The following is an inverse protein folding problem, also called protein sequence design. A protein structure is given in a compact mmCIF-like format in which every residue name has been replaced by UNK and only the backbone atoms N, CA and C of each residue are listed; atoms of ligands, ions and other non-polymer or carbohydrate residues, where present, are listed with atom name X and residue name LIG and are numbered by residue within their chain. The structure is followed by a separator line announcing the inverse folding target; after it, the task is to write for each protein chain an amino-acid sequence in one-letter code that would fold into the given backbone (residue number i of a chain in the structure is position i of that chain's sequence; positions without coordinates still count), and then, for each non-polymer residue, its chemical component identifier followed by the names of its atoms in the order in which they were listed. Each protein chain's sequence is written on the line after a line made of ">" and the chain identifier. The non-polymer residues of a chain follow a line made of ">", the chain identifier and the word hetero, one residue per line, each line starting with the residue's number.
data_IF_141930322103
#
_entry.id   IF_141930322103
#
_cell.length_a   1.000
_cell.length_b   1.000
_cell.length_c   1.000
_cell.angle_alpha   90.00
_cell.angle_beta   90.00
_cell.angle_gamma   90.00
#
_symmetry.space_group_name_H-M   'P 1'
#
loop_
_entity.id
_entity.type
_entity.pdbx_description
1 polymer ?
#
# COMPACT_ATOMS: atom_id res chain seq x y z
N UNK A 1 -11.16 -12.16 -21.25
CA UNK A 1 -10.98 -11.38 -22.91
C UNK A 1 -9.93 -9.97 -22.60
N UNK A 2 -9.08 -9.87 -22.80
CA UNK A 2 -7.60 -9.16 -22.59
C UNK A 2 -8.44 -8.27 -23.82
N UNK A 3 -8.91 -6.69 -23.54
CA UNK A 3 -8.72 -5.90 -24.38
C UNK A 3 -8.62 -4.49 -24.02
N UNK A 4 -8.56 -3.37 -25.02
CA UNK A 4 -7.42 -2.24 -25.29
C UNK A 4 -7.72 -1.40 -23.98
N UNK A 5 -8.38 -1.74 -23.20
CA UNK A 5 -8.39 -1.27 -22.21
C UNK A 5 -7.43 -1.50 -21.26
N UNK A 6 -7.23 -2.15 -21.57
CA UNK A 6 -6.15 -2.86 -20.56
C UNK A 6 -5.04 -2.33 -20.44
N UNK A 7 -4.47 -1.99 -21.51
CA UNK A 7 -3.29 -0.91 -21.64
C UNK A 7 -3.26 0.19 -20.96
N UNK A 8 -4.46 0.81 -20.97
CA UNK A 8 -4.52 1.94 -20.70
C UNK A 8 -4.42 2.48 -18.99
N UNK A 9 -4.87 0.91 -18.63
CA UNK A 9 -5.06 0.65 -16.87
C UNK A 9 -3.73 0.88 -16.05
N UNK A 10 -2.70 0.65 -17.18
CA UNK A 10 -1.85 0.08 -16.30
C UNK A 10 -1.10 1.60 -15.54
N UNK A 11 -1.56 2.94 -16.04
CA UNK A 11 -1.22 4.06 -15.53
C UNK A 11 -2.08 4.86 -14.16
N UNK A 12 -3.32 3.87 -14.01
CA UNK A 12 -4.68 3.88 -13.43
C UNK A 12 -4.49 3.61 -11.55
N UNK A 13 -4.81 5.02 -10.82
CA UNK A 13 -4.88 4.57 -9.48
C UNK A 13 -4.47 3.60 -8.63
N UNK A 14 -5.54 2.61 -9.03
CA UNK A 14 -5.63 1.09 -8.80
C UNK A 14 -4.15 0.79 -8.83
N UNK A 15 -3.44 0.58 -9.92
CA UNK A 15 -2.18 -0.02 -10.45
C UNK A 15 -1.02 0.55 -9.78
N UNK A 16 -1.00 1.71 -9.29
CA UNK A 16 -0.39 3.20 -8.47
C UNK A 16 -0.17 1.88 -7.05
N UNK A 17 -0.78 1.88 -6.47
CA UNK A 17 -1.32 1.49 -5.33
C UNK A 17 -0.84 0.02 -5.38
N UNK A 18 -1.55 -0.82 -5.84
CA UNK A 18 -0.52 -2.50 -6.04
C UNK A 18 0.15 -2.33 -6.54
N UNK A 19 1.45 -1.52 -7.22
CA UNK A 19 2.84 -1.83 -7.05
C UNK A 19 3.63 -1.00 -5.70
N UNK A 20 3.06 0.09 -5.10
CA UNK A 20 3.26 0.65 -4.33
C UNK A 20 3.42 -0.47 -2.95
N UNK A 21 2.79 -0.92 -2.63
CA UNK A 21 2.21 -2.04 -1.78
C UNK A 21 2.62 -3.61 -1.98
N UNK A 22 3.13 -3.60 -3.58
CA UNK A 22 4.16 -5.28 -3.27
C UNK A 22 5.39 -5.03 -3.17
N UNK A 23 5.71 -3.96 -3.15
CA UNK A 23 7.70 -4.20 -2.40
C UNK A 23 7.33 -4.08 -1.10
N UNK A 24 7.95 -5.60 -0.23
CA UNK A 24 7.37 -5.68 1.33
C UNK A 24 8.17 -4.95 1.61
N UNK A 25 9.40 -4.18 1.72
CA UNK A 25 10.04 -2.76 2.82
C UNK A 25 9.29 -1.45 2.60
N UNK A 26 8.48 -1.36 1.35
CA UNK A 26 7.73 0.01 1.28
C UNK A 26 6.32 -0.56 1.64
N UNK A 27 5.64 -1.60 1.88
CA UNK A 27 4.36 -2.09 2.59
C UNK A 27 4.84 -2.03 4.34
N UNK A 28 5.75 -2.44 4.85
CA UNK A 28 6.45 -2.30 6.33
C UNK A 28 6.27 -0.45 6.10
N UNK A 29 6.82 0.06 5.65
CA UNK A 29 6.76 1.35 6.36
C UNK A 29 5.71 2.05 5.91
N UNK A 30 4.29 1.94 4.94
CA UNK A 30 3.37 2.23 5.06
C UNK A 30 2.77 1.46 6.41
N UNK A 31 2.51 0.46 6.60
CA UNK A 31 2.14 0.04 7.82
C UNK A 31 2.44 0.59 9.23
N UNK A 32 3.98 0.83 9.18
CA UNK A 32 4.23 1.90 10.15
C UNK A 32 3.74 2.89 10.60
N UNK A 33 3.49 3.96 9.14
CA UNK A 33 2.83 4.60 9.18
C UNK A 33 1.16 5.01 9.79
N UNK A 34 0.57 3.67 10.00
CA UNK A 34 -0.80 3.47 9.82
C UNK A 34 -1.07 3.71 11.83
N UNK A 35 0.26 3.48 12.40
CA UNK A 35 0.09 3.37 13.76
C UNK A 35 0.50 5.24 14.41
N UNK A 36 1.16 5.94 13.23
CA UNK A 36 0.93 7.16 13.41
C UNK A 36 2.27 8.03 12.69
N UNK A 37 2.35 8.94 12.44
CA UNK A 37 2.94 10.20 11.84
C UNK A 37 4.67 9.53 12.51
N UNK A 38 5.62 9.95 11.55
CA UNK A 38 7.05 9.40 11.53
C UNK A 38 7.87 10.39 10.23
N UNK A 39 8.95 10.54 11.01
CA UNK A 39 10.24 11.77 9.91
C UNK A 39 10.95 10.74 9.85
N UNK A 40 11.69 10.87 8.42
CA UNK A 40 12.64 10.15 7.86
C UNK A 40 13.10 9.16 8.48
N UNK A 41 13.87 9.98 9.32
CA UNK A 41 15.12 9.69 10.06
C UNK A 41 14.85 8.45 11.51
N UNK A 42 13.29 8.45 11.89
CA UNK A 42 12.97 7.78 12.37
C UNK A 42 12.31 6.32 12.22
N UNK A 43 11.93 6.70 10.77
CA UNK A 43 11.80 5.34 9.85
C UNK A 43 13.16 4.71 9.48
N UNK A 44 14.39 5.15 8.91
CA UNK A 44 15.68 5.32 8.99
C UNK A 44 15.67 4.30 10.11
N UNK A 45 15.70 4.14 11.40
CA UNK A 45 16.38 3.98 12.61
C UNK A 45 15.50 2.31 12.71
N UNK A 46 14.17 2.23 12.66
CA UNK A 46 13.40 1.31 12.68
C UNK A 46 13.20 0.60 11.77
N UNK A 47 14.10 0.37 10.65
CA UNK A 47 13.63 -0.22 9.77
C UNK A 47 15.06 -1.18 9.22
N UNK A 48 16.19 -0.23 9.69
CA UNK A 48 17.33 -0.61 9.65
C UNK A 48 18.04 -0.22 8.53
N UNK A 49 17.91 0.50 7.62
CA UNK A 49 17.85 0.70 5.87
C UNK A 49 18.56 2.04 5.83
N UNK A 50 19.42 2.14 4.86
CA UNK A 50 19.41 3.92 4.55
C UNK A 50 18.18 4.79 4.37
N UNK A 51 18.88 5.95 4.78
CA UNK A 51 18.09 7.00 4.59
C UNK A 51 18.00 7.04 2.95
N UNK A 52 18.53 7.31 1.60
CA UNK A 52 18.01 7.43 0.20
C UNK A 52 17.16 6.14 0.32
N UNK A 53 16.93 5.06 0.49
CA UNK A 53 16.00 3.67 0.22
C UNK A 53 14.74 4.33 0.82
N UNK A 54 14.61 4.96 2.13
CA UNK A 54 13.93 5.27 3.27
C UNK A 54 13.10 6.58 2.08
N UNK A 55 13.73 6.96 1.82
CA UNK A 55 13.36 8.07 0.87
C UNK A 55 12.82 7.94 -0.29
N UNK A 56 13.26 6.95 -1.02
CA UNK A 56 12.78 6.14 -2.24
C UNK A 56 11.72 5.54 -2.14
N UNK A 57 11.69 4.40 -1.06
CA UNK A 57 10.16 4.17 -0.95
C UNK A 57 8.82 5.24 -0.27
N UNK A 58 8.98 6.42 0.52
CA UNK A 58 7.91 7.28 0.80
C UNK A 58 8.25 8.22 -0.11
N UNK A 59 8.36 8.57 -1.64
CA UNK A 59 8.17 9.16 -2.61
C UNK A 59 7.22 8.12 -3.36
N UNK A 60 7.23 6.59 -3.22
CA UNK A 60 6.68 6.09 -4.48
C UNK A 60 5.63 5.74 -3.66
N UNK A 61 5.60 6.01 -2.35
CA UNK A 61 4.24 6.18 -1.36
C UNK A 61 3.14 7.27 -1.56
N UNK A 62 4.10 8.17 -1.72
CA UNK A 62 3.73 9.56 -1.99
C UNK A 62 3.02 9.74 -3.49
N UNK A 63 3.94 9.29 -4.69
CA UNK A 63 3.34 9.24 -5.80
C UNK A 63 1.79 8.34 -5.82
N UNK A 64 1.57 7.39 -5.47
CA UNK A 64 0.72 6.57 -5.24
C UNK A 64 -0.81 6.99 -4.41
N UNK A 65 -0.62 8.30 -3.77
CA UNK A 65 -1.38 8.73 -2.90
C UNK A 65 -1.56 8.22 -1.32
N UNK A 66 -0.83 7.35 -0.84
CA UNK A 66 -1.08 6.37 0.41
C UNK A 66 -0.46 7.28 1.20
N UNK A 67 0.23 8.33 1.17
CA UNK A 67 1.15 8.92 2.28
C UNK A 67 1.29 10.20 1.66
N UNK A 68 1.23 11.41 3.09
CA UNK A 68 1.15 12.92 2.49
C UNK A 68 2.77 13.15 3.79
N UNK A 69 3.38 14.41 2.95
CA UNK A 69 4.42 14.47 3.94
C UNK A 69 3.96 16.60 4.19
N UNK A 70 4.84 16.40 5.74
CA UNK A 70 4.80 17.98 6.15
C UNK A 70 5.95 18.52 6.60
N UNK A 71 6.06 19.70 6.54
CA UNK A 71 7.20 20.45 7.22
C UNK A 71 7.00 20.74 8.12
N UNK A 72 7.94 20.65 9.30
CA UNK A 72 7.87 21.50 10.34
C UNK A 72 9.63 21.79 10.76
N UNK A 73 10.01 22.90 10.73
CA UNK A 73 11.48 23.31 10.84
C UNK A 73 11.74 22.55 9.74
N UNK A 74 12.88 22.19 10.49
CA UNK A 74 13.94 21.31 9.58
C UNK A 74 13.38 20.16 9.43
N UNK A 75 12.54 19.21 9.83
CA UNK A 75 12.03 17.92 9.99
C UNK A 75 10.82 17.75 8.56
N UNK A 76 10.32 16.65 8.30
CA UNK A 76 9.44 16.22 7.02
C UNK A 76 8.88 14.91 7.83
N UNK A 77 7.66 14.72 7.77
CA UNK A 77 7.16 13.88 8.45
C UNK A 77 6.12 13.63 7.69
N UNK A 78 5.58 12.28 7.38
CA UNK A 78 5.26 11.22 6.74
C UNK A 78 3.67 11.02 7.35
N UNK A 79 2.63 11.10 6.70
CA UNK A 79 1.60 10.36 7.29
C UNK A 79 0.66 9.48 6.46
N UNK A 80 -0.04 8.54 6.93
CA UNK A 80 -1.11 7.54 6.00
C UNK A 80 -2.09 8.83 5.18
N UNK A 81 -2.36 8.43 4.18
CA UNK A 81 -3.34 9.30 3.30
C UNK A 81 -4.38 8.38 3.36
N UNK A 82 -5.71 8.59 4.02
CA UNK A 82 -6.76 7.21 3.97
C UNK A 82 -7.49 6.92 2.35
N UNK A 83 -7.63 8.62 1.78
CA UNK A 83 -8.05 8.64 0.76
C UNK A 83 -7.43 7.57 0.16
N UNK A 84 -5.90 7.50 -0.55
CA UNK A 84 -5.14 6.72 -0.94
C UNK A 84 -5.44 5.72 -1.23
N UNK A 85 -6.31 5.32 -0.18
CA UNK A 85 -6.61 3.47 0.04
C UNK A 85 -7.94 3.03 -0.61
N UNK A 86 -8.32 4.78 -1.52
CA UNK A 86 -9.45 4.07 -2.21
C UNK A 86 -9.78 3.43 -3.16
N UNK A 87 -8.82 3.50 -4.24
CA UNK A 87 -8.43 2.75 -5.23
C UNK A 87 -8.73 0.98 -4.80
N UNK A 88 -8.10 0.79 -4.26
CA UNK A 88 -7.95 -0.77 -3.61
C UNK A 88 -9.13 -0.82 -2.96
N UNK A 89 -9.50 -0.37 -2.35
CA UNK A 89 -11.10 -0.13 -1.75
C UNK A 89 -12.34 -0.95 -2.24
N UNK A 90 -12.39 0.23 -3.59
CA UNK A 90 -13.15 -0.22 -4.30
C UNK A 90 -13.23 -1.40 -4.98
N UNK A 91 -11.58 -1.97 -5.95
CA UNK A 91 -11.34 -2.56 -6.13
C UNK A 91 -11.93 -4.38 -5.31
N UNK A 92 -11.88 -4.08 -4.39
CA UNK A 92 -12.04 -5.07 -3.79
C UNK A 92 -13.57 -5.53 -3.57
N UNK A 93 -14.38 -3.88 -3.29
CA UNK A 93 -15.91 -4.07 -3.47
C UNK A 93 -16.70 -4.73 -4.57
N UNK A 94 -15.69 -4.08 -5.93
CA UNK A 94 -16.38 -4.30 -6.63
C UNK A 94 -16.46 -6.39 -7.16
N UNK A 95 -15.31 -7.06 -6.39
CA UNK A 95 -15.56 -8.24 -6.19
C UNK A 95 -16.57 -8.77 -4.49
N UNK A 96 -17.38 -7.97 -4.58
CA UNK A 96 -17.85 -8.41 -3.01
C UNK A 96 -18.76 -9.72 -3.20
N UNK A 97 -19.28 -10.00 -3.96
CA UNK A 97 -20.33 -10.75 -4.14
C UNK A 97 -19.08 -12.29 -4.05
N UNK A 98 -18.64 -12.14 -5.42
CA UNK A 98 -17.28 -12.92 -5.14
C UNK A 98 -16.37 -13.63 -3.97
N UNK A 99 -16.13 -12.77 -3.10
CA UNK A 99 -15.46 -12.99 -1.90
C UNK A 99 -16.96 -13.41 -0.70
N UNK A 100 -17.84 -12.76 -0.79
CA UNK A 100 -19.23 -13.62 0.06
C UNK A 100 -18.84 -14.96 -0.07
N UNK A 101 -19.15 -15.45 -1.65
CA UNK A 101 -19.91 -16.45 -1.86
C UNK A 101 -18.69 -17.63 -1.88
N UNK A 102 -16.91 -17.09 -1.43
CA UNK A 102 -15.73 -18.01 -1.83
C UNK A 102 -14.79 -17.88 -0.26
N UNK A 103 -14.91 -16.84 0.49
CA UNK A 103 -14.43 -16.93 1.43
C UNK A 103 -14.29 -18.07 2.25
N UNK A 104 -15.37 -18.50 2.33
CA UNK A 104 -15.99 -19.61 3.67
C UNK A 104 -15.15 -20.73 3.38
N UNK A 105 -15.28 -21.23 1.81
CA UNK A 105 -15.04 -21.95 1.26
C UNK A 105 -13.57 -22.11 1.54
N UNK A 106 -13.09 -21.35 1.40
CA UNK A 106 -11.04 -20.95 0.98
C UNK A 106 -10.76 -20.84 2.47
N UNK A 107 -10.84 -20.54 3.56
CA UNK A 107 -11.29 -20.70 4.56
C UNK A 107 -11.23 -22.72 5.03
N UNK A 108 -12.05 -23.03 5.07
CA UNK A 108 -12.38 -24.55 4.93
C UNK A 108 -11.41 -25.50 4.29
N UNK A 109 -10.99 -24.95 2.85
CA UNK A 109 -9.82 -25.87 2.59
C UNK A 109 -8.73 -25.12 2.97
N UNK A 110 -8.26 -24.70 3.87
CA UNK A 110 -7.30 -24.52 4.28
C UNK A 110 -7.31 -24.97 5.51
N UNK A 111 -8.19 -24.64 6.43
CA UNK A 111 -7.85 -26.36 7.86
C UNK A 111 -7.69 -27.67 7.19
N UNK A 112 -8.31 -27.50 6.12
CA UNK A 112 -8.37 -28.89 5.37
C UNK A 112 -6.70 -29.21 5.03
N UNK A 113 -5.90 -28.34 4.89
CA UNK A 113 -4.36 -28.72 4.55
C UNK A 113 -3.49 -28.82 5.56
N UNK A 114 -2.98 -30.19 5.30
CA UNK A 114 -1.75 -30.57 6.28
C UNK A 114 -1.09 -29.48 6.02
N UNK A 115 -0.37 -29.22 7.63
CA UNK A 115 0.84 -28.41 8.16
C UNK A 115 1.81 -28.90 7.35
#
# INVERSE_FOLDING_TARGET
>A
VFNMHAAAAFGNPENKVFTALADPSRRAIFESLTRGEAAVKDLTSRFSISQPAVSQHLAALKDAGLVNARREGRCVYYRVEPRGMKPLVDWIAHYRAFWTQHVSRLEQLLEEMPE
#
